data_IF_411478123972
#
_entry.id   IF_411478123972
#
_cell.length_a   1.000
_cell.length_b   1.000
_cell.length_c   1.000
_cell.angle_alpha   90.00
_cell.angle_beta   90.00
_cell.angle_gamma   90.00
#
_symmetry.space_group_name_H-M   'P 1'
#
loop_
_entity.id
_entity.type
_entity.pdbx_description
1 polymer ?
#
# COMPACT_ATOMS: atom_id res chain seq x y z
N UNK A 1 -15.20 -2.55 3.87
CA UNK A 1 -13.64 -3.24 2.81
C UNK A 1 -14.15 -3.64 1.78
N UNK A 2 -13.92 -3.32 0.63
CA UNK A 2 -14.20 -4.13 -0.77
C UNK A 2 -12.76 -4.68 -1.35
N UNK A 3 -12.89 -5.54 -2.13
CA UNK A 3 -11.74 -6.64 -3.06
C UNK A 3 -11.92 -5.79 -4.05
N UNK A 4 -10.61 -5.66 -4.79
CA UNK A 4 -10.46 -4.83 -5.72
C UNK A 4 -10.93 -6.42 -6.58
N UNK A 5 -10.43 -7.10 -6.54
CA UNK A 5 -9.97 -8.69 -7.73
C UNK A 5 -11.08 -9.60 -6.77
N UNK A 6 -11.51 -11.12 -7.40
CA UNK A 6 -11.86 -11.80 -6.90
C UNK A 6 -10.48 -12.34 -5.76
N UNK A 7 -11.04 -12.47 -4.73
CA UNK A 7 -10.28 -12.67 -3.55
C UNK A 7 -10.69 -13.86 -2.59
N UNK A 8 -10.00 -14.71 -1.67
CA UNK A 8 -10.19 -15.59 -1.02
C UNK A 8 -9.36 -15.11 0.21
N UNK A 9 -9.72 -15.01 1.30
CA UNK A 9 -9.07 -14.51 3.07
C UNK A 9 -9.51 -15.32 3.68
N UNK A 10 -8.29 -15.22 4.32
CA UNK A 10 -7.75 -15.95 6.15
C UNK A 10 -8.79 -15.70 7.30
N UNK A 11 -9.73 -15.37 7.81
CA UNK A 11 -10.09 -14.75 9.56
C UNK A 11 -9.64 -15.24 10.42
N UNK A 12 -9.36 -14.14 11.35
CA UNK A 12 -8.93 -14.79 12.59
C UNK A 12 -9.82 -14.58 13.27
N UNK A 13 -10.98 -14.78 14.49
CA UNK A 13 -12.14 -14.01 15.63
C UNK A 13 -11.03 -12.99 16.70
N UNK A 14 -11.23 -11.63 16.87
CA UNK A 14 -10.59 -10.85 18.08
C UNK A 14 -10.52 -11.78 18.57
N UNK A 15 -11.04 -12.47 19.74
CA UNK A 15 -10.78 -13.12 20.93
C UNK A 15 -9.60 -14.37 20.68
N UNK A 16 -9.62 -14.82 19.58
CA UNK A 16 -8.79 -16.15 19.42
C UNK A 16 -7.02 -15.43 19.24
N UNK A 17 -7.70 -14.02 18.66
CA UNK A 17 -6.27 -13.25 17.89
C UNK A 17 -5.34 -12.88 19.16
N UNK A 18 -6.09 -11.81 20.20
CA UNK A 18 -5.87 -11.30 21.63
C UNK A 18 -5.26 -12.75 23.09
N UNK A 19 -6.35 -14.01 22.95
CA UNK A 19 -5.38 -15.22 23.03
C UNK A 19 -4.21 -15.59 22.91
N UNK A 20 -3.65 -15.98 21.32
CA UNK A 20 -2.49 -15.68 20.77
C UNK A 20 -2.06 -14.85 21.19
N UNK A 21 -1.99 -12.99 21.67
CA UNK A 21 -1.33 -12.68 21.54
C UNK A 21 -0.68 -12.28 23.08
N UNK A 22 -1.25 -13.11 24.07
CA UNK A 22 -1.40 -13.13 25.29
C UNK A 22 -0.42 -14.80 26.07
N UNK A 23 -0.97 -16.00 25.01
CA UNK A 23 -0.52 -16.45 25.67
C UNK A 23 0.67 -17.54 24.94
N UNK A 24 0.86 -16.87 23.59
CA UNK A 24 1.47 -17.74 22.52
C UNK A 24 3.03 -16.46 22.97
N UNK A 25 4.38 -17.32 23.04
CA UNK A 25 5.28 -16.49 23.39
C UNK A 25 5.95 -15.50 21.93
N UNK A 26 5.67 -16.25 20.75
CA UNK A 26 6.24 -15.42 19.77
C UNK A 26 5.18 -14.77 19.21
N UNK A 27 3.58 -14.87 19.29
CA UNK A 27 3.17 -13.87 18.69
C UNK A 27 3.35 -12.34 18.91
N UNK A 28 3.73 -11.93 20.19
CA UNK A 28 4.05 -10.25 20.93
C UNK A 28 4.65 -9.95 19.81
N UNK A 29 5.70 -10.38 19.67
CA UNK A 29 6.62 -9.93 18.70
C UNK A 29 6.50 -10.20 17.51
N UNK A 30 6.11 -10.93 16.45
CA UNK A 30 5.89 -10.96 15.05
C UNK A 30 4.62 -9.42 15.12
N UNK A 31 3.31 -9.99 16.36
CA UNK A 31 2.20 -8.50 15.82
C UNK A 31 2.94 -7.36 15.78
N UNK A 32 4.04 -7.06 17.01
CA UNK A 32 5.53 -5.60 16.53
C UNK A 32 5.35 -5.64 15.56
N UNK A 33 6.42 -6.45 14.91
CA UNK A 33 7.07 -6.27 13.94
C UNK A 33 6.20 -5.71 12.74
N UNK A 34 5.20 -6.49 12.49
CA UNK A 34 3.95 -6.40 11.46
C UNK A 34 3.44 -4.82 11.98
N UNK A 35 3.03 -4.54 13.32
CA UNK A 35 2.63 -3.22 13.61
C UNK A 35 3.40 -2.19 13.10
N UNK A 36 5.11 -2.44 13.34
CA UNK A 36 6.02 -1.49 13.11
C UNK A 36 6.38 -1.38 11.48
N UNK A 37 6.01 -2.56 10.74
CA UNK A 37 6.15 -2.53 9.33
C UNK A 37 5.12 -1.26 9.13
N UNK A 38 3.51 -1.76 9.01
CA UNK A 38 2.58 -1.49 8.83
C UNK A 38 3.04 0.29 9.09
N UNK A 39 3.26 0.79 10.21
CA UNK A 39 3.13 2.66 10.11
C UNK A 39 4.53 2.74 9.47
N UNK A 40 5.84 2.16 9.54
CA UNK A 40 6.99 2.51 8.90
C UNK A 40 6.98 2.93 7.39
N UNK A 41 6.34 1.99 6.57
CA UNK A 41 6.67 2.11 5.13
C UNK A 41 5.42 2.92 4.40
N UNK A 42 4.33 3.19 5.10
CA UNK A 42 3.29 4.18 4.78
C UNK A 42 4.28 5.58 4.63
N UNK A 43 4.59 5.66 6.10
CA UNK A 43 5.36 7.00 6.33
C UNK A 43 6.69 7.24 5.40
N UNK A 44 7.50 6.45 4.93
CA UNK A 44 8.52 6.24 4.22
C UNK A 44 8.07 6.68 2.84
N UNK A 45 7.16 5.98 2.42
CA UNK A 45 6.68 6.54 0.97
C UNK A 45 6.28 7.96 0.83
N UNK A 46 5.37 8.27 2.09
CA UNK A 46 4.61 9.55 2.02
C UNK A 46 6.00 10.61 1.97
N UNK A 47 7.38 10.58 2.81
CA UNK A 47 7.93 11.52 3.28
C UNK A 47 8.56 11.60 1.69
N UNK A 48 8.82 10.18 1.21
CA UNK A 48 9.71 10.07 0.33
C UNK A 48 9.39 11.04 -1.13
N UNK A 49 8.05 11.16 -1.28
CA UNK A 49 7.22 11.19 -2.15
C UNK A 49 7.03 13.19 -1.89
N UNK A 50 7.59 14.02 -0.89
CA UNK A 50 7.56 15.28 -0.83
C UNK A 50 8.73 16.11 -1.38
N UNK A 51 8.55 17.02 -2.17
CA UNK A 51 9.82 17.59 -2.71
C UNK A 51 9.62 16.56 -4.27
N UNK A 52 9.04 15.03 -4.25
CA UNK A 52 9.65 14.29 -5.93
C UNK A 52 8.17 15.11 -6.83
N UNK A 53 8.80 15.68 -8.15
CA UNK A 53 8.07 16.09 -9.07
C UNK A 53 7.10 14.32 -9.15
N UNK A 54 5.86 14.88 -10.26
CA UNK A 54 5.44 14.17 -10.10
C UNK A 54 5.46 13.05 -11.34
N UNK A 55 6.57 12.89 -12.35
CA UNK A 55 7.22 12.09 -13.19
C UNK A 55 8.06 10.98 -11.81
N UNK A 56 8.82 11.69 -11.08
CA UNK A 56 9.72 10.46 -10.38
C UNK A 56 8.77 10.23 -9.23
N UNK A 57 7.47 10.50 -8.83
CA UNK A 57 6.72 9.43 -8.45
C UNK A 57 5.93 8.41 -8.95
N UNK A 58 6.49 8.40 -10.59
CA UNK A 58 5.71 7.69 -11.35
C UNK A 58 6.65 6.46 -12.23
N UNK A 59 8.02 7.46 -11.94
CA UNK A 59 9.39 6.26 -12.21
C UNK A 59 9.26 5.08 -10.84
N UNK A 60 9.19 5.99 -10.18
CA UNK A 60 9.26 5.15 -8.48
C UNK A 60 8.46 4.23 -8.58
N UNK A 61 6.95 4.43 -8.48
CA UNK A 61 5.64 3.00 -8.83
C UNK A 61 6.50 2.43 -9.94
N UNK A 62 6.87 2.43 -11.17
CA UNK A 62 7.07 1.34 -12.03
C UNK A 62 8.67 0.67 -11.75
N UNK A 63 9.32 1.35 -11.21
CA UNK A 63 11.11 0.34 -10.73
C UNK A 63 10.07 -0.40 -9.47
N UNK A 64 9.21 0.03 -8.60
CA UNK A 64 9.50 -0.58 -7.19
C UNK A 64 7.90 -1.14 -6.89
N UNK A 65 6.60 -0.94 -7.26
CA UNK A 65 5.57 -1.22 -7.57
C UNK A 65 5.15 -1.66 -8.76
N UNK A 66 5.56 -1.94 -9.73
CA UNK A 66 4.96 -2.29 -11.25
C UNK A 66 3.56 -3.44 -11.07
N UNK A 67 3.54 -3.88 -10.61
CA UNK A 67 2.26 -4.53 -10.16
C UNK A 67 0.92 -4.02 -9.90
N UNK A 68 1.08 -2.78 -9.19
CA UNK A 68 -0.04 -1.88 -9.22
C UNK A 68 -0.74 -0.89 -10.16
N UNK A 69 0.26 -0.99 -11.33
CA UNK A 69 0.34 -0.58 -12.54
C UNK A 69 -1.08 -1.17 -13.41
N UNK A 70 -1.40 -2.62 -12.91
CA UNK A 70 -2.01 -3.06 -13.79
C UNK A 70 -3.32 -3.87 -12.55
N UNK A 71 -3.33 -4.18 -11.22
CA UNK A 71 -4.01 -4.38 -10.44
C UNK A 71 -4.72 -3.80 -9.92
N UNK A 72 -4.95 -2.59 -9.87
CA UNK A 72 -5.73 -1.29 -9.82
C UNK A 72 -6.23 -0.08 -10.26
N UNK A 73 -7.11 0.41 -10.19
CA UNK A 73 -8.02 1.53 -10.74
C UNK A 73 -6.96 3.02 -11.09
N UNK A 74 -6.99 3.26 -11.91
CA UNK A 74 -6.58 4.96 -11.81
C UNK A 74 -6.68 5.87 -11.01
N UNK A 75 -8.13 5.34 -10.25
CA UNK A 75 -8.52 6.77 -9.04
C UNK A 75 -7.69 6.27 -7.96
N UNK A 76 -7.45 4.92 -7.46
CA UNK A 76 -6.58 4.53 -7.03
C UNK A 76 -5.28 4.53 -6.49
N UNK A 77 -4.46 4.62 -8.02
CA UNK A 77 -3.10 4.59 -8.49
C UNK A 77 -2.93 5.93 -8.48
N UNK A 78 -3.72 7.22 -8.56
CA UNK A 78 -3.35 8.81 -8.32
C UNK A 78 -3.68 8.86 -6.85
N UNK A 79 -4.74 8.27 -6.09
CA UNK A 79 -5.01 8.19 -4.52
C UNK A 79 -3.33 7.72 -3.78
N UNK A 80 -2.85 6.91 -4.39
CA UNK A 80 -1.55 5.91 -3.87
C UNK A 80 -0.40 6.84 -4.20
N UNK A 81 0.14 7.93 -5.13
CA UNK A 81 0.68 8.84 -5.60
C UNK A 81 0.47 9.66 -5.05
N UNK A 82 -0.37 9.72 -4.55
CA UNK A 82 -0.61 11.86 -3.59
C UNK A 82 -0.89 12.83 -4.81
N UNK A 83 -1.87 12.43 -6.04
CA UNK A 83 -1.54 12.69 -6.85
C UNK A 83 -3.18 13.28 -7.48
N UNK A 84 -3.45 13.86 -8.55
CA UNK A 84 -5.06 13.85 -8.71
C UNK A 84 -5.12 12.87 -9.93
N UNK A 85 -6.16 12.32 -10.12
CA UNK A 85 -7.00 11.89 -11.51
C UNK A 85 -6.42 12.32 -13.32
N UNK A 86 -6.82 13.65 -12.66
CA UNK A 86 -6.38 14.28 -13.71
C UNK A 86 -4.73 14.43 -13.96
N UNK A 87 -4.12 14.88 -13.15
CA UNK A 87 -2.78 15.17 -13.47
C UNK A 87 -2.25 13.17 -13.94
N UNK A 88 -2.44 12.34 -13.23
CA UNK A 88 -2.11 10.80 -13.46
C UNK A 88 -2.70 10.63 -15.09
N UNK A 89 -3.72 11.19 -15.33
CA UNK A 89 -4.25 10.37 -16.97
C UNK A 89 -3.35 11.51 -17.92
N UNK A 90 -2.88 12.91 -17.41
CA UNK A 90 -2.26 13.28 -18.77
C UNK A 90 -1.04 13.15 -18.84
N UNK A 91 -0.16 12.70 -17.15
CA UNK A 91 1.06 11.91 -17.49
C UNK A 91 0.86 10.39 -17.91
N UNK A 92 0.40 9.36 -18.10
CA UNK A 92 -0.10 8.65 -18.77
C UNK A 92 -0.47 8.87 -20.38
N UNK A 93 -0.84 10.21 -20.77
CA UNK A 93 -1.00 10.22 -22.35
C UNK A 93 0.46 10.62 -23.05
N UNK A 94 1.38 11.14 -22.72
CA UNK A 94 2.89 11.82 -22.80
C UNK A 94 3.76 10.16 -22.51
N UNK A 95 3.32 9.08 -21.98
CA UNK A 95 3.45 8.09 -21.98
C UNK A 95 3.83 6.97 -22.83
N UNK A 96 2.75 7.00 -24.23
CA UNK A 96 2.42 6.33 -25.05
C UNK A 96 2.96 6.89 -26.23
#
# INVERSE_FOLDING_TARGET
MEAIEESSLLQIKRNDFHDLVKNDPFFPKLYREKLEEGFTNPQRRIYSFQGEDTKEKLLWLKKNRAELLERITGKMLASYLGISPSTLSRLKKDWD
#
